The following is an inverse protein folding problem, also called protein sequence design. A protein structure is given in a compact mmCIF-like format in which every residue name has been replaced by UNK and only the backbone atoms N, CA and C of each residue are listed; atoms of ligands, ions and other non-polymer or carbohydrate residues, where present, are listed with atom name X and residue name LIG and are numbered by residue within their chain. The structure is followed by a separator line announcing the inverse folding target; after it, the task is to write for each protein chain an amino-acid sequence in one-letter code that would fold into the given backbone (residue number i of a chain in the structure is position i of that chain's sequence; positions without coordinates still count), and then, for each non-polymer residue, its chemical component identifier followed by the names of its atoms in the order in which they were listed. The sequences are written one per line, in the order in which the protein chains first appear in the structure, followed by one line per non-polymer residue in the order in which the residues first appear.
data_IF_149523816447
#
_entry.id   IF_149523816447
#
_cell.length_a   1.000
_cell.length_b   1.000
_cell.length_c   1.000
_cell.angle_alpha   90.00
_cell.angle_beta   90.00
_cell.angle_gamma   90.00
#
_symmetry.space_group_name_H-M   'P 1'
#
loop_
_entity.id
_entity.type
_entity.pdbx_description
1 polymer ?
#
# COMPACT_ATOMS: atom_id res chain seq x y z
N UNK A 1 0.25 -2.10 0.62
CA UNK A 1 -1.16 -2.06 0.37
C UNK A 1 -1.71 -3.46 0.29
N UNK A 2 -0.29 -4.53 -0.67
CA UNK A 2 -0.96 -6.44 -1.30
C UNK A 2 -0.35 -6.99 0.08
N UNK A 3 0.12 -6.88 1.42
CA UNK A 3 0.19 -7.63 2.59
C UNK A 3 -1.51 -7.26 3.15
N UNK A 4 -2.77 -6.21 2.88
CA UNK A 4 -4.09 -6.34 3.37
C UNK A 4 -4.70 -7.36 2.91
N UNK A 5 -4.26 -7.93 1.54
CA UNK A 5 -5.01 -8.71 0.71
C UNK A 5 -4.29 -10.44 1.13
N UNK A 6 -3.34 -10.56 1.94
CA UNK A 6 -2.51 -11.82 2.40
C UNK A 6 -3.44 -12.64 2.91
N UNK A 7 -3.36 -14.10 1.74
CA UNK A 7 -4.03 -15.23 2.21
C UNK A 7 -5.56 -15.01 1.80
N UNK A 8 -5.85 -13.82 1.50
CA UNK A 8 -7.19 -13.53 1.05
C UNK A 8 -7.37 -13.89 -1.15
N UNK A 9 -8.67 -14.16 -1.28
CA UNK A 9 -8.42 -14.39 -2.79
C UNK A 9 -9.01 -12.96 -3.92
N UNK A 10 -8.35 -12.65 -4.79
CA UNK A 10 -9.30 -11.33 -5.59
C UNK A 10 -9.42 -11.93 -6.99
N UNK A 11 -10.51 -11.58 -7.54
CA UNK A 11 -10.94 -11.59 -8.82
C UNK A 11 -10.35 -10.83 -9.99
N UNK A 12 -10.55 -11.53 -10.96
CA UNK A 12 -9.02 -10.62 -11.93
C UNK A 12 -10.02 -10.96 -13.16
N UNK A 13 -10.92 -9.65 -13.62
CA UNK A 13 -11.94 -9.75 -14.57
C UNK A 13 -11.19 -9.87 -15.94
N UNK A 14 -9.69 -9.30 -16.04
CA UNK A 14 -8.67 -9.27 -17.61
C UNK A 14 -8.42 -10.90 -17.40
N UNK A 15 -8.63 -12.00 -16.65
CA UNK A 15 -8.01 -13.09 -17.06
C UNK A 15 -8.94 -14.24 -16.76
N UNK A 16 -10.62 -13.83 -16.11
CA UNK A 16 -11.35 -14.84 -15.28
C UNK A 16 -10.82 -15.78 -14.43
N UNK A 17 -9.78 -15.50 -14.02
CA UNK A 17 -8.92 -15.88 -13.28
C UNK A 17 -8.86 -15.46 -11.40
N UNK A 18 -8.99 -16.55 -10.67
CA UNK A 18 -9.06 -16.20 -8.65
C UNK A 18 -7.55 -15.91 -8.58
N UNK A 19 -7.17 -14.49 -8.48
CA UNK A 19 -5.91 -14.33 -7.58
C UNK A 19 -5.94 -15.09 -6.38
N UNK A 20 -5.46 -15.94 -6.14
CA UNK A 20 -5.08 -16.66 -4.87
C UNK A 20 -3.51 -17.13 -4.38
N UNK A 21 -2.93 -16.53 -5.46
CA UNK A 21 -1.49 -17.00 -4.89
C UNK A 21 -0.93 -15.43 -4.37
N UNK A 22 0.02 -15.50 -3.58
CA UNK A 22 0.90 -14.29 -2.81
C UNK A 22 1.58 -14.07 -4.25
N UNK A 23 2.08 -14.64 -4.54
CA UNK A 23 3.11 -14.11 -6.22
C UNK A 23 1.64 -13.03 -6.93
N UNK A 24 0.98 -13.68 -7.59
CA UNK A 24 -0.07 -13.33 -8.36
C UNK A 24 -0.83 -11.73 -7.37
N UNK A 25 -1.11 -11.78 -6.80
CA UNK A 25 -1.67 -10.41 -5.51
C UNK A 25 -0.64 -9.79 -5.49
N UNK A 26 0.77 -9.69 -5.39
CA UNK A 26 2.01 -9.01 -5.60
C UNK A 26 2.44 -8.41 -7.07
N UNK A 27 2.32 -8.95 -8.02
CA UNK A 27 2.11 -9.21 -9.61
C UNK A 27 0.74 -8.09 -9.72
N UNK A 28 0.07 -7.83 -8.68
CA UNK A 28 -1.20 -7.09 -9.53
C UNK A 28 -1.57 -5.68 -8.45
N UNK A 29 -0.96 -6.24 -7.12
CA UNK A 29 -0.91 -4.57 -6.22
C UNK A 29 -0.02 -4.15 -5.80
N UNK A 30 1.49 -4.63 -6.50
CA UNK A 30 3.13 -4.05 -5.53
C UNK A 30 3.14 -2.62 -6.49
N UNK A 31 3.78 -1.82 -5.90
CA UNK A 31 3.91 -0.67 -6.44
C UNK A 31 2.95 0.27 -7.18
N UNK A 32 1.61 0.29 -6.67
CA UNK A 32 0.66 0.57 -7.34
C UNK A 32 -0.07 1.41 -5.81
N UNK A 33 -1.02 2.45 -6.06
CA UNK A 33 -1.97 3.01 -5.69
C UNK A 33 -3.35 2.25 -5.71
N UNK A 34 -3.45 1.42 -4.85
CA UNK A 34 -4.72 0.85 -4.46
C UNK A 34 -6.60 1.80 -3.99
N UNK A 35 -7.63 1.72 -4.77
CA UNK A 35 -8.49 2.29 -4.51
C UNK A 35 -9.35 1.34 -4.28
N UNK A 36 -9.73 1.25 -2.97
CA UNK A 36 -10.60 0.49 -2.63
C UNK A 36 -12.26 1.10 -2.57
N UNK A 37 -13.16 0.28 -3.64
CA UNK A 37 -14.33 0.77 -3.88
C UNK A 37 -15.31 -0.07 -3.03
N UNK A 38 -16.23 0.39 -2.49
CA UNK A 38 -17.23 0.05 -1.50
C UNK A 38 -18.98 0.66 -2.11
N UNK A 39 -19.14 -0.01 -3.04
CA UNK A 39 -20.71 0.07 -3.88
C UNK A 39 -21.16 -1.24 -4.13
N UNK A 40 -22.78 -1.15 -4.53
CA UNK A 40 -23.48 -1.76 -4.70
C UNK A 40 -24.18 -1.72 -5.57
N UNK A 41 -24.90 -2.27 -6.57
CA UNK A 41 -25.62 -1.87 -8.03
C UNK A 41 -27.10 -1.17 -7.92
N UNK A 42 -27.65 -1.45 -6.53
CA UNK A 42 -29.11 -1.08 -6.62
C UNK A 42 -28.89 0.40 -5.70
N UNK A 43 -27.69 0.53 -5.40
CA UNK A 43 -27.51 2.37 -4.73
C UNK A 43 -27.34 3.32 -5.97
N UNK A 44 -28.42 4.04 -5.66
CA UNK A 44 -28.81 5.06 -6.53
C UNK A 44 -27.55 6.18 -6.38
N UNK A 45 -26.52 6.21 -5.73
CA UNK A 45 -25.76 7.46 -5.43
C UNK A 45 -24.28 6.99 -5.76
N UNK A 46 -24.19 5.55 -5.68
CA UNK A 46 -23.30 4.78 -6.67
C UNK A 46 -23.33 4.87 -8.01
N UNK A 47 -24.39 4.10 -8.97
CA UNK A 47 -24.90 4.73 -10.16
C UNK A 47 -24.97 6.32 -10.53
N UNK A 48 -24.88 6.85 -10.31
CA UNK A 48 -24.38 8.76 -10.25
C UNK A 48 -23.10 8.60 -10.04
N UNK A 49 -22.11 8.27 -9.49
CA UNK A 49 -20.90 8.00 -9.20
C UNK A 49 -19.86 7.33 -10.27
N UNK A 50 -20.77 6.05 -10.54
CA UNK A 50 -19.71 5.29 -11.05
C UNK A 50 -19.48 5.36 -12.93
N UNK A 51 -20.17 6.35 -13.96
CA UNK A 51 -19.57 7.41 -14.84
C UNK A 51 -18.36 7.91 -14.37
N UNK A 52 -18.50 8.53 -13.57
CA UNK A 52 -17.05 9.75 -13.33
C UNK A 52 -15.93 8.93 -12.92
N UNK A 53 -16.19 7.75 -11.76
CA UNK A 53 -15.16 6.74 -11.52
C UNK A 53 -14.60 6.28 -12.94
N UNK A 54 -15.48 5.50 -13.82
CA UNK A 54 -14.82 5.13 -15.09
C UNK A 54 -14.28 5.70 -15.79
N UNK A 55 -14.39 7.31 -15.92
CA UNK A 55 -14.03 8.36 -16.87
C UNK A 55 -12.81 8.64 -16.11
N UNK A 56 -12.97 8.55 -15.23
CA UNK A 56 -11.33 8.69 -14.03
C UNK A 56 -10.39 7.88 -14.04
N UNK A 57 -10.98 6.54 -14.21
CA UNK A 57 -9.75 5.55 -13.96
C UNK A 57 -9.35 5.53 -15.36
N UNK A 58 -10.19 5.26 -16.70
CA UNK A 58 -9.91 5.60 -18.38
C UNK A 58 -8.55 7.01 -18.29
N UNK A 59 -9.15 7.62 -18.18
CA UNK A 59 -8.03 8.93 -18.44
C UNK A 59 -6.39 8.55 -17.40
N UNK A 60 -6.39 7.81 -16.56
CA UNK A 60 -5.60 7.37 -15.93
C UNK A 60 -4.28 5.89 -16.75
N UNK A 61 -5.22 5.51 -16.99
CA UNK A 61 -4.68 3.90 -17.35
C UNK A 61 -4.92 3.74 -18.99
N UNK A 62 -5.47 4.26 -19.70
CA UNK A 62 -5.77 4.08 -21.00
C UNK A 62 -4.55 4.68 -22.18
N UNK A 63 -3.95 3.97 -22.82
CA UNK A 63 -2.64 4.37 -23.88
C UNK A 63 -3.69 5.52 -24.64
N UNK A 64 -4.76 5.88 -25.00
CA UNK A 64 -5.55 6.80 -25.59
C UNK A 64 -5.39 8.13 -24.86
N UNK A 65 -4.92 8.07 -23.79
CA UNK A 65 -4.98 9.42 -22.81
C UNK A 65 -3.85 9.82 -22.02
N UNK A 66 -2.92 8.73 -22.09
CA UNK A 66 -1.47 8.53 -21.45
C UNK A 66 -0.77 8.22 -21.92
N UNK A 67 0.74 8.25 -22.18
CA UNK A 67 1.76 7.68 -23.15
C UNK A 67 1.98 6.29 -22.21
N UNK A 68 2.41 6.50 -20.42
CA UNK A 68 2.40 5.25 -19.75
C UNK A 68 0.87 5.25 -18.46
N UNK A 69 0.28 3.97 -18.59
CA UNK A 69 -0.37 4.04 -17.48
C UNK A 69 0.26 4.39 -16.14
N UNK A 70 -0.73 4.87 -15.48
CA UNK A 70 -0.14 5.22 -14.05
C UNK A 70 -0.68 3.92 -12.94
N UNK A 71 0.46 3.95 -12.10
CA UNK A 71 0.47 2.75 -11.24
C UNK A 71 -0.66 2.70 -10.53
N UNK A 72 -1.84 2.61 -10.44
CA UNK A 72 -3.25 2.66 -9.92
C UNK A 72 -4.16 1.20 -10.29
N UNK A 73 -4.38 0.40 -9.42
CA UNK A 73 -5.60 -0.17 -9.17
C UNK A 73 -6.92 -0.56 -8.67
N UNK A 74 -8.09 -0.63 -8.86
CA UNK A 74 -9.20 -0.65 -8.14
C UNK A 74 -9.52 -2.31 -7.74
N UNK A 75 -9.67 -2.00 -6.60
CA UNK A 75 -10.34 -3.39 -6.31
C UNK A 75 -12.03 -2.63 -5.67
N UNK A 76 -12.63 -3.20 -6.44
CA UNK A 76 -14.06 -3.79 -6.09
C UNK A 76 -14.68 -4.63 -5.00
N UNK A 77 -15.30 -3.83 -3.73
CA UNK A 77 -15.58 -4.40 -2.86
C UNK A 77 -17.49 -4.15 -2.48
N UNK A 78 -18.12 -5.36 -2.82
CA UNK A 78 -19.01 -5.46 -3.24
C UNK A 78 -20.12 -5.46 -2.05
N UNK A 79 -21.26 -4.99 -1.78
CA UNK A 79 -22.38 -4.94 -1.07
C UNK A 79 -23.32 -5.39 -1.44
N UNK A 80 -23.46 -5.96 -2.53
CA UNK A 80 -25.10 -6.35 -2.70
C UNK A 80 -25.90 -7.58 -2.52
N UNK A 81 -26.86 -7.44 -2.17
CA UNK A 81 -27.54 -8.51 -1.38
C UNK A 81 -27.83 -9.39 -2.12
N UNK A 82 -27.33 -9.78 -3.59
CA UNK A 82 -28.11 -11.11 -4.97
C UNK A 82 -26.58 -10.90 -5.21
N UNK A 83 -25.76 -12.46 -5.49
CA UNK A 83 -25.17 -12.75 -6.13
C UNK A 83 -25.16 -11.91 -7.82
N UNK A 84 -26.34 -12.19 -8.47
CA UNK A 84 -26.48 -11.47 -9.96
C UNK A 84 -26.04 -10.57 -9.91
N UNK A 85 -26.57 -9.48 -8.96
CA UNK A 85 -26.45 -8.07 -8.86
C UNK A 85 -24.86 -7.53 -9.21
N UNK A 86 -24.32 -8.60 -8.17
CA UNK A 86 -23.07 -8.22 -7.68
C UNK A 86 -22.45 -8.60 -9.33
N UNK A 87 -22.26 -9.94 -9.89
CA UNK A 87 -22.06 -10.93 -11.04
C UNK A 87 -22.10 -10.04 -11.70
N UNK A 88 -23.58 -8.78 -12.54
CA UNK A 88 -23.70 -8.03 -13.63
C UNK A 88 -23.28 -7.04 -13.17
N UNK A 89 -22.97 -6.62 -12.01
CA UNK A 89 -22.36 -4.98 -11.65
C UNK A 89 -20.76 -5.26 -12.27
N UNK A 90 -20.48 -6.69 -11.92
CA UNK A 90 -18.59 -6.76 -12.08
C UNK A 90 -18.61 -6.53 -14.07
N UNK A 91 -19.71 -6.77 -14.42
CA UNK A 91 -19.52 -7.13 -15.80
C UNK A 91 -19.61 -5.85 -16.54
N UNK A 92 -20.09 -5.27 -16.00
CA UNK A 92 -20.26 -3.59 -16.62
C UNK A 92 -19.03 -2.97 -16.31
N UNK A 93 -18.11 -3.51 -15.15
CA UNK A 93 -16.55 -2.21 -15.01
C UNK A 93 -15.77 -2.60 -15.87
N UNK A 94 -14.83 -2.07 -16.02
CA UNK A 94 -13.57 -2.08 -16.64
C UNK A 94 -13.18 -3.70 -16.10
N UNK A 95 -12.47 -4.12 -17.53
CA UNK A 95 -11.68 -5.73 -17.35
C UNK A 95 -10.15 -5.69 -16.25
N UNK A 96 -9.77 -4.41 -16.08
CA UNK A 96 -8.47 -3.87 -15.37
C UNK A 96 -8.95 -3.47 -14.05
N UNK A 97 -10.28 -3.83 -13.59
CA UNK A 97 -10.92 -3.55 -12.06
C UNK A 97 -10.41 -5.37 -11.66
N UNK A 98 -9.94 -4.98 -10.03
CA UNK A 98 -10.05 -6.39 -8.90
C UNK A 98 -11.53 -6.53 -8.55
N UNK A 99 -11.58 -7.63 -8.07
CA UNK A 99 -13.18 -7.63 -7.00
C UNK A 99 -12.87 -8.73 -5.55
N UNK A 100 -13.03 -8.54 -4.64
CA UNK A 100 -13.21 -9.33 -3.76
C UNK A 100 -14.38 -10.12 -3.83
N UNK A 101 -14.64 -11.70 -3.82
CA UNK A 101 -15.44 -13.02 -3.91
C UNK A 101 -17.13 -12.06 -3.33
N UNK A 102 -18.21 -12.33 -4.12
CA UNK A 102 -19.44 -12.21 -3.30
C UNK A 102 -19.27 -12.91 -2.07
N UNK A 103 -19.84 -12.30 -1.07
CA UNK A 103 -19.98 -12.96 0.26
C UNK A 103 -18.76 -13.25 0.87
N UNK A 104 -17.94 -12.89 0.52
CA UNK A 104 -16.13 -12.94 1.21
C UNK A 104 -16.83 -11.76 2.82
N UNK A 105 -16.43 -12.68 3.91
CA UNK A 105 -16.23 -11.73 5.16
C UNK A 105 -15.40 -10.80 5.47
N UNK A 106 -14.35 -10.83 4.45
CA UNK A 106 -13.16 -9.96 4.35
C UNK A 106 -14.05 -8.24 3.89
N UNK A 107 -14.70 -8.48 3.24
CA UNK A 107 -15.91 -7.44 2.43
C UNK A 107 -15.98 -6.51 4.16
N UNK A 108 -16.26 -7.31 4.63
CA UNK A 108 -16.79 -6.36 5.92
C UNK A 108 -16.07 -6.30 6.78
N UNK A 109 -15.38 -6.81 7.13
CA UNK A 109 -13.98 -6.40 7.86
C UNK A 109 -13.09 -5.39 7.43
N UNK A 110 -13.07 -5.19 6.03
CA UNK A 110 -12.60 -3.81 5.32
C UNK A 110 -13.55 -2.76 5.78
N UNK A 111 -14.68 -2.77 5.32
CA UNK A 111 -15.83 -1.70 5.88
C UNK A 111 -15.44 -0.97 7.25
N UNK A 112 -15.45 -2.19 8.35
CA UNK A 112 -15.48 -1.57 9.64
C UNK A 112 -14.38 -1.07 10.33
N UNK A 113 -12.79 -1.66 9.25
CA UNK A 113 -11.25 -1.15 9.29
C UNK A 113 -11.07 0.06 9.16
N UNK A 114 -12.23 0.56 7.41
CA UNK A 114 -12.16 1.89 7.20
C UNK A 114 -13.09 2.80 7.63
N UNK A 115 -13.83 2.40 8.32
CA UNK A 115 -14.81 2.80 8.79
C UNK A 115 -15.80 3.70 7.93
N UNK A 116 -16.36 3.10 6.87
CA UNK A 116 -17.20 2.86 5.60
C UNK A 116 -18.66 3.15 6.07
N UNK A 117 -19.22 4.40 6.03
CA UNK A 117 -20.78 4.76 6.61
C UNK A 117 -21.65 4.96 5.71
N UNK A 118 -21.21 5.14 4.66
CA UNK A 118 -22.36 5.21 3.25
C UNK A 118 -21.62 5.00 1.81
N UNK A 119 -22.42 4.54 0.86
CA UNK A 119 -21.97 4.42 -0.32
C UNK A 119 -22.37 5.53 -1.58
N UNK A 120 -21.66 5.81 -2.18
CA UNK A 120 -20.07 5.31 -2.71
C UNK A 120 -19.24 5.62 -1.66
N UNK A 121 -18.29 4.61 -1.00
CA UNK A 121 -16.94 5.12 -0.47
C UNK A 121 -15.73 4.54 -1.19
N UNK A 122 -14.77 5.68 -1.59
CA UNK A 122 -13.55 4.77 -2.10
C UNK A 122 -12.27 5.29 -0.83
N UNK A 123 -11.57 4.40 -0.71
CA UNK A 123 -10.16 4.26 -0.07
C UNK A 123 -9.53 4.79 -1.00
N UNK A 124 -8.48 5.24 -0.78
CA UNK A 124 -6.97 5.57 -1.25
C UNK A 124 -5.97 4.64 -0.61
N UNK A 125 -5.50 3.71 -0.79
CA UNK A 125 -4.09 3.02 -0.23
C UNK A 125 -2.74 3.38 -1.03
N UNK A 126 -2.13 3.77 -0.16
CA UNK A 126 -0.41 4.00 -0.74
C UNK A 126 0.21 2.23 -1.24
N UNK A 127 1.25 2.60 -2.42
CA UNK A 127 2.00 0.96 -2.05
C UNK A 127 2.12 0.74 -0.93
N UNK A 128 3.23 0.95 0.19
CA UNK A 128 2.90 0.39 1.43
C UNK A 128 1.52 -0.23 2.24
N UNK A 129 0.44 0.68 2.04
CA UNK A 129 -0.66 0.13 2.68
C UNK A 129 -1.11 1.01 3.44
N UNK A 130 -0.66 2.14 3.77
CA UNK A 130 -0.87 3.50 4.53
C UNK A 130 -2.41 3.96 3.73
N UNK A 131 -3.09 4.50 4.15
CA UNK A 131 -4.00 5.28 4.29
C UNK A 131 -3.74 6.78 3.63
N UNK A 132 -4.14 7.08 2.27
CA UNK A 132 -3.52 8.82 1.68
C UNK A 132 -4.84 8.91 1.64
N UNK A 133 -6.73 8.24 1.70
CA UNK A 133 -7.59 9.28 1.77
C UNK A 133 -8.31 8.17 1.60
N UNK A 134 -9.32 8.47 3.30
CA UNK A 134 -10.25 7.96 3.86
C UNK A 134 -11.40 7.60 2.57
N UNK A 135 -11.92 8.59 2.05
CA UNK A 135 -13.03 8.51 1.18
C UNK A 135 -12.66 9.56 0.06
N UNK A 136 -12.50 9.19 -1.33
CA UNK A 136 -11.76 10.14 -2.10
C UNK A 136 -13.16 10.24 -3.49
N UNK A 137 -14.41 9.85 -3.00
CA UNK A 137 -15.76 10.59 -3.79
C UNK A 137 -15.83 11.87 -4.27
N UNK A 138 -15.68 12.83 -3.02
CA UNK A 138 -15.75 13.87 -3.55
C UNK A 138 -14.51 14.68 -4.04
N UNK A 139 -13.15 14.28 -3.82
CA UNK A 139 -11.93 15.05 -4.62
C UNK A 139 -12.29 14.47 -6.01
N UNK A 140 -12.38 13.06 -6.33
CA UNK A 140 -12.70 12.83 -7.75
C UNK A 140 -13.66 13.56 -8.61
N UNK A 141 -15.15 13.97 -7.72
CA UNK A 141 -16.23 14.83 -8.08
C UNK A 141 -15.58 16.03 -8.50
N UNK A 142 -14.89 16.52 -7.69
CA UNK A 142 -14.88 18.17 -7.38
C UNK A 142 -13.64 18.15 -8.19
N UNK A 143 -12.08 17.51 -8.08
CA UNK A 143 -11.00 18.17 -8.82
C UNK A 143 -10.64 17.00 -10.33
N UNK A 144 -11.62 15.95 -10.86
CA UNK A 144 -11.40 15.07 -11.71
C UNK A 144 -10.03 14.15 -11.32
N UNK A 145 -9.49 14.28 -12.70
CA UNK A 145 -8.13 13.42 -12.56
C UNK A 145 -6.71 14.00 -11.94
N UNK A 146 -7.41 15.40 -11.42
CA UNK A 146 -6.20 16.48 -10.40
C UNK A 146 -5.41 15.82 -9.64
N UNK A 147 -6.48 15.24 -8.85
CA UNK A 147 -6.26 14.71 -7.27
C UNK A 147 -5.54 13.51 -7.62
N UNK A 148 -5.27 12.81 -8.80
CA UNK A 148 -4.46 11.93 -8.19
C UNK A 148 -2.80 12.37 -8.55
N UNK A 149 -2.47 13.36 -8.87
CA UNK A 149 -1.63 13.96 -8.53
C UNK A 149 -1.29 14.29 -6.75
N UNK A 150 -2.21 15.08 -6.50
CA UNK A 150 -1.77 15.04 -5.08
C UNK A 150 -1.44 13.43 -3.96
N UNK A 151 -2.50 12.22 -4.55
CA UNK A 151 -2.25 10.97 -4.48
C UNK A 151 -1.08 10.45 -4.42
N UNK A 152 -0.33 10.70 -5.59
CA UNK A 152 1.22 9.97 -5.83
C UNK A 152 1.93 11.09 -4.94
N UNK A 153 2.34 12.13 -4.24
CA UNK A 153 3.09 12.87 -3.98
C UNK A 153 2.87 12.49 -2.65
N UNK A 154 1.24 12.71 -2.28
CA UNK A 154 1.47 11.96 -0.64
C UNK A 154 1.87 10.91 -0.40
N UNK A 155 1.90 9.75 -1.37
CA UNK A 155 2.22 8.13 -1.55
C UNK A 155 3.83 8.17 -1.43
N UNK A 156 4.87 8.93 -2.41
CA UNK A 156 5.76 9.70 -2.10
C UNK A 156 6.42 10.13 -0.96
N UNK A 157 5.77 10.72 0.04
CA UNK A 157 6.24 11.17 1.34
C UNK A 157 6.40 10.52 2.19
N UNK A 158 5.10 9.49 1.74
CA UNK A 158 4.47 8.46 3.12
C UNK A 158 5.81 7.22 3.18
N UNK A 159 6.29 6.87 1.63
CA UNK A 159 6.82 5.78 1.69
C UNK A 159 8.38 6.14 1.32
N UNK A 160 8.81 7.25 1.75
CA UNK A 160 9.98 7.88 2.07
C UNK A 160 10.48 8.41 3.92
N UNK A 161 9.08 8.83 4.28
CA UNK A 161 8.54 9.24 5.60
C UNK A 161 8.88 7.89 6.68
N UNK A 162 9.51 6.71 6.20
CA UNK A 162 9.78 5.77 7.22
C UNK A 162 11.26 4.88 7.26
N UNK A 163 12.30 5.96 7.04
CA UNK A 163 13.23 6.12 7.92
C UNK A 163 13.06 7.24 8.58
N UNK A 164 12.68 7.30 10.21
CA UNK A 164 13.12 7.93 11.30
C UNK A 164 14.84 7.48 11.33
N UNK A 165 15.42 8.67 11.11
CA UNK A 165 16.56 8.67 11.42
C UNK A 165 16.84 8.00 13.17
N UNK A 166 17.35 6.63 12.94
CA UNK A 166 17.33 6.28 14.23
C UNK A 166 18.26 6.98 14.86
N UNK A 167 17.96 7.85 15.80
CA UNK A 167 18.91 7.97 16.62
C UNK A 167 20.02 6.93 17.13
N UNK A 168 21.12 7.21 16.37
CA UNK A 168 22.44 6.36 16.68
C UNK A 168 22.12 5.10 17.54
N UNK A 169 22.12 4.44 17.27
CA UNK A 169 22.36 2.80 18.40
C UNK A 169 22.80 2.04 17.11
N UNK A 170 24.03 1.72 16.84
CA UNK A 170 25.02 1.05 16.41
C UNK A 170 26.43 0.76 16.10
N UNK A 171 27.24 1.16 16.72
CA UNK A 171 28.71 1.08 17.37
C UNK A 171 29.44 1.81 16.00
N UNK A 172 30.45 2.64 16.70
CA UNK A 172 31.27 3.53 16.67
C UNK A 172 32.15 2.85 15.24
N UNK A 173 32.26 3.59 13.99
CA UNK A 173 33.07 3.08 12.78
C UNK A 173 34.65 3.93 13.25
N UNK A 174 34.78 2.72 14.32
CA UNK A 174 36.41 3.48 14.82
C UNK A 174 37.29 4.07 13.53
N UNK A 175 37.28 5.64 13.70
CA UNK A 175 38.29 6.34 13.11
C UNK A 175 39.34 5.53 12.33
N UNK A 176 39.75 5.77 11.17
CA UNK A 176 40.69 5.51 10.65
C UNK A 176 42.35 6.21 11.59
N UNK A 177 41.78 6.78 11.72
CA UNK A 177 43.20 7.55 12.88
C UNK A 177 43.34 6.88 15.02
N UNK A 178 42.55 5.81 14.71
CA UNK A 178 42.21 4.96 15.79
C UNK A 178 43.39 4.43 16.59
N UNK A 179 44.36 3.54 14.91
CA UNK A 179 45.05 2.88 15.58
C UNK A 179 46.45 4.18 16.32
N UNK A 180 46.15 5.51 15.23
CA UNK A 180 47.35 6.43 15.81
C UNK A 180 47.31 7.07 17.03
N UNK A 181 45.76 7.09 17.69
CA UNK A 181 45.27 7.65 18.83
C UNK A 181 45.84 6.77 19.83
N UNK A 182 45.71 5.44 20.32
CA UNK A 182 46.45 4.22 21.27
C UNK A 182 48.01 4.35 21.00
N UNK A 183 48.33 5.16 19.91
CA UNK A 183 50.19 4.73 19.85
C UNK A 183 50.59 6.68 20.78
N UNK A 184 49.35 7.42 20.77
CA UNK A 184 49.86 8.96 21.11
C UNK A 184 49.32 8.89 22.97
N UNK A 185 48.79 7.68 23.05
CA UNK A 185 48.12 8.28 24.67
C UNK A 185 48.60 6.41 25.52
N UNK A 186 49.53 5.55 25.17
CA UNK A 186 49.88 4.56 25.86
C UNK A 186 50.75 5.52 27.30
N UNK A 187 49.59 5.32 28.23
CA UNK A 187 49.71 4.93 29.44
C UNK A 187 50.54 3.53 29.70
N UNK A 188 51.80 3.60 30.48
CA UNK A 188 52.51 2.83 30.67
C UNK A 188 51.65 1.85 32.09
N UNK A 189 51.23 0.82 32.43
CA UNK A 189 51.08 0.41 33.83
C UNK A 189 51.84 -0.87 33.14
N UNK A 190 53.12 -1.46 33.97
CA UNK A 190 53.57 -2.62 34.30
C UNK A 190 53.66 -2.50 35.66
N UNK A 191 52.66 -3.35 36.44
CA UNK A 191 52.49 -4.19 36.99
C UNK A 191 52.91 -5.47 36.79
N UNK A 192 54.02 -6.04 37.13
CA UNK A 192 54.33 -7.74 36.92
C UNK A 192 54.95 -8.28 38.60
N UNK A 193 53.89 -8.74 39.40
CA UNK A 193 53.95 -9.57 40.35
C UNK A 193 55.17 -10.48 40.54
N UNK A 194 55.63 -10.59 41.73
CA UNK A 194 56.08 -11.65 42.16
C UNK A 194 56.95 -12.75 41.90
N UNK A 195 58.06 -12.73 42.63
CA UNK A 195 59.19 -14.34 42.45
C UNK A 195 60.22 -14.26 43.68
N UNK A 196 59.96 -14.16 44.40
CA UNK A 196 60.85 -14.20 45.59
C UNK A 196 60.90 -15.94 45.91
N UNK A 197 61.94 -16.19 45.85
CA UNK A 197 62.44 -18.12 46.43
C UNK A 197 64.23 -17.94 46.67
N UNK A 198 64.71 -17.50 47.82
CA UNK A 198 66.01 -18.17 48.20
C UNK A 198 65.92 -19.56 48.37
N UNK A 199 66.41 -20.29 48.94
CA UNK A 199 68.14 -20.61 49.21
C UNK A 199 68.64 -22.01 48.61
N UNK A 200 70.06 -22.03 48.21
CA UNK A 200 71.04 -22.64 49.10
C UNK A 200 72.13 -23.04 48.55
#
# INVERSE_FOLDING_TARGET
ACALFSGRALLSRRSEQRLDTERELRAALQNRLVLLLFAERRCPRCRGFEPRLRRFCRRLTDPAHVERPEPLRLVYVGRDRCEQDYLEYLRDMPRSWLALPYGDEFGRELEQRFGVQELPWLVVLAPSGAVLVPNAVPEIRDLGTSCFQNWREAAELLDWNFQERQEFQGAPGRSLTEPLRRLKYRVWDEEQGEGERETE
#
